data_IF_440087160252
#
_entry.id   IF_440087160252
#
_cell.length_a   1.000
_cell.length_b   1.000
_cell.length_c   1.000
_cell.angle_alpha   90.00
_cell.angle_beta   90.00
_cell.angle_gamma   90.00
#
_symmetry.space_group_name_H-M   'P 1'
#
loop_
_entity.id
_entity.type
_entity.pdbx_description
1 polymer ?
#
# COMPACT_ATOMS: atom_id res chain seq x y z
N UNK A 1 -15.15 -6.21 20.95
CA UNK A 1 -13.92 -6.57 21.47
C UNK A 1 -13.34 -5.34 21.66
N UNK A 2 -12.65 -4.56 21.22
CA UNK A 2 -12.21 -3.12 21.59
C UNK A 2 -13.29 -2.87 22.79
N UNK A 3 -14.31 -2.44 22.08
CA UNK A 3 -15.10 -1.77 22.61
C UNK A 3 -15.31 -2.24 24.43
N UNK A 4 -15.27 -3.07 24.41
CA UNK A 4 -15.67 -4.07 25.51
C UNK A 4 -14.30 -4.32 26.67
N UNK A 5 -13.27 -4.04 25.57
CA UNK A 5 -11.82 -3.82 26.65
C UNK A 5 -11.99 -2.21 27.45
N UNK A 6 -12.27 -1.28 26.65
CA UNK A 6 -12.19 0.22 26.76
C UNK A 6 -13.27 0.72 28.06
N UNK A 7 -14.59 -0.23 28.00
CA UNK A 7 -15.47 -0.45 29.16
C UNK A 7 -14.38 -1.45 30.25
N UNK A 8 -13.18 -1.68 30.42
CA UNK A 8 -12.63 -2.00 31.46
C UNK A 8 -12.41 -3.83 31.82
N UNK A 9 -13.26 -4.46 30.74
CA UNK A 9 -13.34 -6.31 30.68
C UNK A 9 -11.57 -6.20 29.91
N UNK A 10 -11.07 -7.73 30.62
CA UNK A 10 -9.71 -8.12 31.05
C UNK A 10 -9.77 -8.59 29.39
N UNK A 11 -8.48 -8.63 29.19
CA UNK A 11 -8.15 -9.43 28.29
C UNK A 11 -8.48 -10.96 28.02
N UNK A 12 -8.59 -11.84 29.28
CA UNK A 12 -8.58 -13.03 29.24
C UNK A 12 -9.73 -13.55 29.51
N UNK A 13 -10.80 -12.27 29.87
CA UNK A 13 -12.23 -12.68 29.72
C UNK A 13 -12.55 -13.04 28.39
N UNK A 14 -12.18 -11.75 27.71
CA UNK A 14 -12.50 -11.67 26.02
C UNK A 14 -12.12 -12.72 25.54
N UNK A 15 -10.51 -13.72 25.79
CA UNK A 15 -10.42 -14.35 24.90
C UNK A 15 -11.17 -15.67 25.65
N UNK A 16 -11.69 -15.85 26.85
CA UNK A 16 -12.43 -16.67 26.87
C UNK A 16 -13.70 -17.10 26.48
N UNK A 17 -14.18 -15.82 26.29
CA UNK A 17 -15.91 -15.34 25.54
C UNK A 17 -15.95 -15.80 24.42
N UNK A 18 -15.25 -15.37 23.55
CA UNK A 18 -14.59 -14.99 22.20
C UNK A 18 -14.07 -15.89 21.62
N UNK A 19 -13.03 -17.09 22.25
CA UNK A 19 -12.17 -18.29 21.68
C UNK A 19 -11.01 -17.68 21.65
N UNK A 20 -11.24 -16.39 21.47
CA UNK A 20 -9.69 -15.82 20.21
C UNK A 20 -8.61 -15.93 21.01
N UNK A 21 -7.18 -15.50 20.55
CA UNK A 21 -5.99 -15.49 21.55
C UNK A 21 -5.91 -14.10 22.60
N UNK A 22 -5.39 -13.98 23.49
CA UNK A 22 -5.02 -12.95 24.10
C UNK A 22 -4.31 -11.94 23.22
N UNK A 23 -3.33 -12.19 22.64
CA UNK A 23 -2.55 -11.91 21.47
C UNK A 23 -3.10 -11.01 20.60
N UNK A 24 -4.46 -11.62 20.01
CA UNK A 24 -5.12 -11.18 18.52
C UNK A 24 -5.86 -9.67 19.16
N UNK A 25 -6.48 -9.51 20.50
CA UNK A 25 -7.16 -8.90 21.04
C UNK A 25 -6.47 -7.74 21.36
N UNK A 26 -4.85 -8.00 21.70
CA UNK A 26 -4.48 -6.80 21.88
C UNK A 26 -3.60 -6.05 20.81
N UNK A 27 -3.88 -7.00 19.73
CA UNK A 27 -3.17 -6.29 18.55
C UNK A 27 -4.61 -5.13 17.89
N UNK A 28 -5.78 -5.84 17.70
CA UNK A 28 -6.81 -5.04 17.44
C UNK A 28 -7.52 -3.84 18.53
N UNK A 29 -6.88 -3.95 19.87
CA UNK A 29 -6.84 -2.71 20.67
C UNK A 29 -5.78 -1.82 20.40
N UNK A 30 -4.72 -2.52 20.07
CA UNK A 30 -3.23 -1.34 19.59
C UNK A 30 -3.74 -0.69 18.75
N UNK A 31 -4.34 -1.29 17.18
CA UNK A 31 -4.46 -0.74 16.11
C UNK A 31 -5.97 0.42 16.38
N UNK A 32 -6.68 0.02 16.57
CA UNK A 32 -8.18 1.12 17.16
C UNK A 32 -7.51 2.24 18.18
N UNK A 33 -6.41 2.23 18.89
CA UNK A 33 -5.97 3.43 19.28
C UNK A 33 -4.82 4.29 18.60
N UNK A 34 -4.66 3.64 17.48
CA UNK A 34 -4.12 4.24 16.23
C UNK A 34 -5.22 5.12 15.56
N UNK A 35 -6.31 4.32 15.13
CA UNK A 35 -7.23 4.65 14.48
C UNK A 35 -8.25 6.30 15.07
N UNK A 36 -7.88 5.74 16.13
CA UNK A 36 -8.41 6.71 17.30
C UNK A 36 -7.30 7.82 17.37
N UNK A 37 -6.25 8.17 17.37
CA UNK A 37 -5.49 9.20 17.22
C UNK A 37 -4.49 9.24 18.89
N UNK A 38 -4.16 7.99 19.28
CA UNK A 38 -4.30 7.58 20.66
C UNK A 38 -3.05 6.95 20.83
N UNK A 39 -2.59 6.20 19.36
CA UNK A 39 -1.53 5.00 19.76
C UNK A 39 -0.13 5.46 19.67
N UNK A 40 0.66 4.61 19.23
CA UNK A 40 2.30 4.79 19.29
C UNK A 40 2.90 5.64 18.16
N UNK A 41 2.29 5.69 17.72
CA UNK A 41 2.60 7.12 16.00
C UNK A 41 2.80 5.96 14.81
N UNK A 42 1.88 4.76 15.19
CA UNK A 42 2.04 3.63 14.36
C UNK A 42 0.76 4.57 12.96
N UNK A 43 1.20 3.84 11.83
CA UNK A 43 -0.03 3.91 10.73
C UNK A 43 -1.34 3.25 11.25
N UNK A 44 -2.58 4.54 10.81
CA UNK A 44 -3.61 4.20 10.92
C UNK A 44 -3.99 3.32 9.95
N UNK A 45 -5.43 2.31 9.92
CA UNK A 45 -5.97 1.50 9.31
C UNK A 45 -6.38 2.06 7.50
N UNK A 46 -6.34 3.27 7.91
CA UNK A 46 -6.95 4.49 6.52
C UNK A 46 -5.50 4.78 5.74
N UNK A 47 -5.02 5.51 6.70
CA UNK A 47 -3.05 5.48 5.75
C UNK A 47 -2.52 4.15 5.67
N UNK A 48 -2.76 2.97 6.12
CA UNK A 48 -2.07 1.86 5.32
C UNK A 48 -2.78 1.21 4.57
N UNK A 49 -4.11 1.21 4.23
CA UNK A 49 -4.79 1.22 2.87
C UNK A 49 -4.48 2.38 1.66
N UNK A 50 -4.21 3.55 2.05
CA UNK A 50 -3.72 4.26 1.17
C UNK A 50 -2.22 4.23 0.58
N UNK A 51 -1.46 3.60 1.56
CA UNK A 51 0.11 3.64 1.27
C UNK A 51 -0.22 2.34 0.00
N UNK A 52 -1.11 1.41 0.71
CA UNK A 52 -0.88 0.08 -0.52
C UNK A 52 -1.18 0.70 -1.82
N UNK A 53 -2.24 1.26 -1.60
CA UNK A 53 -2.96 1.88 -3.13
C UNK A 53 -1.98 2.93 -4.05
N UNK A 54 -1.09 3.49 -3.60
CA UNK A 54 -0.20 5.01 -3.74
C UNK A 54 0.73 3.69 -4.06
N UNK A 55 1.20 2.68 -3.32
CA UNK A 55 2.26 1.81 -3.80
C UNK A 55 1.98 0.54 -5.39
N UNK A 56 0.79 0.50 -5.25
CA UNK A 56 0.13 -0.32 -6.57
C UNK A 56 -0.04 0.47 -7.66
N UNK A 57 -0.42 1.58 -7.69
CA UNK A 57 -0.45 3.22 -8.73
C UNK A 57 1.02 3.28 -9.13
N UNK A 58 1.26 3.32 -8.15
CA UNK A 58 3.34 4.20 -8.44
C UNK A 58 3.66 2.55 -9.31
N UNK A 59 3.64 1.73 -8.96
CA UNK A 59 3.92 0.26 -9.97
C UNK A 59 4.04 0.76 -11.33
N UNK A 60 2.52 1.05 -11.50
CA UNK A 60 1.58 0.95 -12.40
C UNK A 60 2.10 2.12 -13.60
N UNK A 61 2.37 3.03 -12.53
CA UNK A 61 2.73 4.43 -13.71
C UNK A 61 4.43 4.17 -13.86
N UNK A 62 5.07 3.46 -13.42
CA UNK A 62 6.78 3.60 -13.31
C UNK A 62 7.00 2.17 -14.74
N UNK A 63 5.72 1.26 -14.74
CA UNK A 63 5.66 0.32 -16.10
C UNK A 63 5.56 0.66 -17.23
N UNK A 64 4.03 1.83 -17.29
CA UNK A 64 3.49 2.55 -18.34
C UNK A 64 4.51 3.65 -18.89
N UNK A 65 5.18 4.29 -17.90
CA UNK A 65 6.55 5.17 -18.33
C UNK A 65 7.55 4.52 -18.87
N UNK A 66 8.53 2.72 -18.59
CA UNK A 66 8.96 2.70 -19.15
C UNK A 66 8.70 1.67 -21.00
N UNK A 67 7.43 1.84 -20.90
CA UNK A 67 6.94 1.32 -21.82
C UNK A 67 7.12 2.37 -23.12
N UNK A 68 6.33 3.63 -22.67
CA UNK A 68 6.15 5.09 -23.19
C UNK A 68 8.21 5.15 -23.64
N UNK A 69 8.67 5.15 -22.68
CA UNK A 69 10.09 5.75 -23.02
C UNK A 69 10.70 4.34 -24.69
N UNK A 70 10.06 3.10 -24.18
CA UNK A 70 11.04 2.18 -25.12
C UNK A 70 10.37 2.46 -27.09
N UNK A 71 8.73 2.94 -26.66
CA UNK A 71 8.43 3.17 -27.73
C UNK A 71 9.11 4.45 -28.20
N UNK A 72 9.43 5.25 -27.50
CA UNK A 72 9.48 7.11 -27.71
C UNK A 72 11.07 6.85 -28.10
N UNK A 73 11.88 5.53 -27.80
CA UNK A 73 13.78 5.83 -28.23
C UNK A 73 13.46 4.88 -29.51
N UNK A 74 12.49 3.67 -29.80
CA UNK A 74 11.93 2.88 -30.92
C UNK A 74 11.91 3.93 -32.15
N UNK A 75 10.79 4.85 -32.07
CA UNK A 75 10.12 6.09 -33.22
C UNK A 75 11.48 6.59 -33.65
N UNK A 76 12.29 7.13 -32.45
CA UNK A 76 13.51 8.25 -32.37
C UNK A 76 14.63 7.23 -33.59
N UNK A 77 15.07 5.94 -33.20
CA UNK A 77 16.02 5.21 -33.73
C UNK A 77 15.39 5.07 -35.51
N UNK A 78 14.14 5.06 -35.59
CA UNK A 78 13.54 4.31 -37.09
C UNK A 78 13.44 5.72 -38.05
N UNK A 79 13.12 7.04 -37.25
CA UNK A 79 13.41 8.23 -38.25
C UNK A 79 14.96 8.57 -38.37
N UNK A 80 15.81 7.94 -37.43
CA UNK A 80 17.57 8.28 -37.81
C UNK A 80 17.46 7.36 -39.12
N UNK A 81 17.13 6.19 -38.92
CA UNK A 81 17.29 5.29 -40.08
C UNK A 81 16.62 5.33 -41.53
N UNK A 82 15.29 6.06 -41.43
CA UNK A 82 15.09 6.32 -42.85
C UNK A 82 15.25 7.47 -43.35
N UNK A 83 16.23 8.64 -42.56
CA UNK A 83 16.44 9.73 -42.58
C UNK A 83 18.10 9.27 -43.94
N UNK A 84 18.71 8.10 -43.35
CA UNK A 84 20.16 7.78 -43.49
C UNK A 84 19.65 7.54 -44.87
N UNK A 85 18.65 6.41 -45.28
CA UNK A 85 18.66 5.94 -46.30
C UNK A 85 18.53 6.81 -47.32
N UNK A 86 17.86 7.72 -47.46
CA UNK A 86 17.53 8.90 -48.44
C UNK A 86 18.76 9.76 -48.53
N UNK A 87 19.88 9.45 -48.43
CA UNK A 87 20.89 10.08 -48.20
C UNK A 87 22.19 9.30 -49.59
N UNK A 88 21.54 7.95 -48.79
CA UNK A 88 22.50 6.98 -49.93
C UNK A 88 22.01 6.40 -51.37
N UNK A 89 20.58 7.51 -51.39
CA UNK A 89 20.56 7.23 -52.74
C UNK A 89 20.19 8.31 -53.63
#
# INVERSE_FOLDING_TARGET
>A
MVELHWAGRSFNELSKEFGCTTWSIRQWVKQADRDAGRGDGGLTSAEREELTRLRRENRRLREEREILSKAAAWFANEKVATLKRSSDS
#
